data_IF_945197929292
#
_entry.id   IF_945197929292
#
_cell.length_a   1.000
_cell.length_b   1.000
_cell.length_c   1.000
_cell.angle_alpha   90.00
_cell.angle_beta   90.00
_cell.angle_gamma   90.00
#
_symmetry.space_group_name_H-M   'P 1'
#
loop_
_entity.id
_entity.type
_entity.pdbx_description
1 polymer ?
#
# COMPACT_ATOMS: atom_id res chain seq x y z
N UNK A 1 12.06 -35.94 75.19
CA UNK A 1 11.77 -36.23 73.90
C UNK A 1 10.39 -35.32 73.22
N UNK A 2 9.59 -34.56 74.11
CA UNK A 2 9.04 -33.42 73.26
C UNK A 2 9.53 -32.40 72.90
N UNK A 3 10.67 -31.92 73.53
CA UNK A 3 11.69 -31.13 73.11
C UNK A 3 12.30 -30.94 71.76
N UNK A 4 12.89 -32.14 71.16
CA UNK A 4 13.50 -32.80 69.84
C UNK A 4 12.22 -32.57 68.89
N UNK A 5 11.11 -32.83 69.28
CA UNK A 5 9.50 -33.05 68.03
C UNK A 5 9.34 -31.38 67.70
N UNK A 6 9.39 -30.72 68.36
CA UNK A 6 9.33 -29.30 68.20
C UNK A 6 10.25 -28.57 67.31
N UNK A 7 11.14 -28.83 67.64
CA UNK A 7 12.60 -28.50 66.90
C UNK A 7 12.99 -28.75 65.82
N UNK A 8 12.58 -29.80 65.27
CA UNK A 8 11.89 -30.53 63.92
C UNK A 8 11.03 -30.39 62.77
N UNK A 9 10.13 -30.16 63.88
CA UNK A 9 8.68 -29.34 62.86
C UNK A 9 9.08 -28.11 62.28
N UNK A 10 9.57 -27.11 63.43
CA UNK A 10 10.46 -26.04 62.93
C UNK A 10 10.93 -25.70 61.90
N UNK A 11 12.04 -26.53 62.11
CA UNK A 11 13.18 -26.50 60.51
C UNK A 11 12.60 -26.95 59.08
N UNK A 12 11.33 -28.23 59.58
CA UNK A 12 10.61 -28.34 58.13
C UNK A 12 9.83 -27.93 57.90
N UNK A 13 9.15 -26.91 58.60
CA UNK A 13 8.13 -25.84 58.32
C UNK A 13 9.02 -24.55 57.57
N UNK A 14 10.24 -23.78 57.92
CA UNK A 14 11.24 -23.31 57.14
C UNK A 14 11.84 -23.13 55.97
N UNK A 15 12.23 -24.42 56.05
CA UNK A 15 12.26 -25.49 54.53
C UNK A 15 11.40 -25.42 53.33
N UNK A 16 10.03 -26.11 54.14
CA UNK A 16 8.98 -25.84 53.10
C UNK A 16 8.76 -24.28 52.74
N UNK A 17 8.49 -23.68 53.65
CA UNK A 17 8.32 -21.67 53.10
C UNK A 17 9.61 -21.44 52.51
N UNK A 18 10.89 -21.25 52.64
CA UNK A 18 12.06 -21.31 51.56
C UNK A 18 11.56 -21.73 50.31
N UNK A 19 11.30 -23.01 50.38
CA UNK A 19 11.17 -23.60 48.82
C UNK A 19 10.02 -22.87 47.89
N UNK A 20 8.56 -22.17 48.66
CA UNK A 20 8.06 -21.35 47.89
C UNK A 20 8.41 -20.19 47.62
N UNK A 21 9.10 -19.57 48.05
CA UNK A 21 9.88 -18.43 47.14
C UNK A 21 10.78 -18.52 46.44
N UNK A 22 11.20 -19.81 45.63
CA UNK A 22 12.34 -20.23 44.87
C UNK A 22 11.50 -20.26 43.35
N UNK A 23 9.98 -19.86 43.44
CA UNK A 23 9.30 -20.68 42.49
C UNK A 23 9.11 -19.13 41.50
N UNK A 24 9.92 -18.80 40.82
CA UNK A 24 9.45 -17.73 39.80
C UNK A 24 10.65 -17.05 40.04
N UNK A 25 12.13 -17.64 39.42
CA UNK A 25 12.89 -16.16 39.45
C UNK A 25 12.23 -15.35 38.06
N UNK A 26 12.36 -14.31 37.83
CA UNK A 26 12.05 -13.28 36.93
C UNK A 26 12.73 -13.85 35.11
N UNK A 27 13.86 -14.43 35.41
CA UNK A 27 15.00 -15.12 34.24
C UNK A 27 13.70 -16.10 33.37
N UNK A 28 12.82 -16.95 34.98
CA UNK A 28 12.06 -17.79 34.21
C UNK A 28 11.16 -17.98 33.66
N UNK A 29 10.18 -16.71 33.98
CA UNK A 29 9.07 -16.04 33.55
C UNK A 29 9.29 -15.34 32.32
N UNK A 30 10.58 -14.27 32.00
CA UNK A 30 11.05 -13.84 30.91
C UNK A 30 11.53 -14.93 29.68
N UNK A 31 11.77 -15.82 30.11
CA UNK A 31 12.12 -16.96 28.77
C UNK A 31 10.60 -17.57 28.68
N UNK A 32 9.53 -17.44 29.38
CA UNK A 32 8.36 -18.16 29.19
C UNK A 32 7.52 -17.48 27.91
N UNK A 33 7.63 -16.07 28.84
CA UNK A 33 7.18 -14.85 28.16
C UNK A 33 7.87 -14.42 26.76
N UNK A 34 9.22 -14.86 26.65
CA UNK A 34 9.88 -14.79 25.12
C UNK A 34 9.03 -15.86 24.39
N UNK A 35 8.61 -15.59 23.18
CA UNK A 35 7.27 -15.94 21.63
C UNK A 35 8.90 -16.77 20.89
N UNK A 36 9.03 -18.41 21.52
CA UNK A 36 10.28 -18.68 20.17
C UNK A 36 9.59 -19.11 19.22
N UNK A 37 8.35 -18.84 18.93
CA UNK A 37 8.01 -19.14 17.78
C UNK A 37 8.52 -18.46 16.40
N UNK A 38 8.65 -16.92 16.99
CA UNK A 38 8.20 -15.52 16.21
C UNK A 38 10.06 -15.01 16.09
N UNK A 39 10.11 -14.85 14.79
CA UNK A 39 11.66 -14.97 14.50
C UNK A 39 12.44 -13.25 15.38
N UNK A 40 13.14 -12.97 15.93
CA UNK A 40 13.63 -11.69 15.97
C UNK A 40 13.99 -10.90 15.56
N UNK A 41 14.32 -11.43 14.36
CA UNK A 41 14.86 -10.66 12.90
C UNK A 41 14.27 -11.61 11.95
N UNK A 42 13.34 -10.21 11.03
CA UNK A 42 12.80 -11.04 9.38
C UNK A 42 13.93 -9.82 8.57
N UNK A 43 14.60 -10.58 7.60
CA UNK A 43 14.99 -9.88 6.64
C UNK A 43 15.13 -8.74 6.09
N UNK A 44 14.74 -7.41 5.69
CA UNK A 44 14.20 -6.62 4.78
C UNK A 44 13.93 -7.33 3.89
N UNK A 45 14.05 -7.46 2.80
CA UNK A 45 13.85 -8.45 1.97
C UNK A 45 12.17 -9.05 1.71
N UNK A 46 11.79 -9.85 2.90
CA UNK A 46 10.39 -10.40 3.32
C UNK A 46 9.73 -9.13 3.34
N UNK A 47 9.97 -8.00 4.26
CA UNK A 47 9.12 -6.96 4.88
C UNK A 47 9.05 -6.15 3.54
N UNK A 48 9.57 -6.07 2.72
CA UNK A 48 9.62 -5.11 2.01
C UNK A 48 8.56 -6.22 0.83
N UNK A 49 8.75 -7.15 0.11
CA UNK A 49 7.54 -8.05 -0.58
C UNK A 49 6.23 -7.50 0.14
N UNK A 50 6.39 -7.87 1.31
CA UNK A 50 4.67 -7.50 1.77
C UNK A 50 3.94 -6.40 1.94
N UNK A 51 5.06 -4.85 2.29
CA UNK A 51 5.56 -3.74 2.29
C UNK A 51 4.45 -3.48 0.35
N UNK A 52 5.38 -3.74 -1.04
CA UNK A 52 4.91 -3.90 -2.24
C UNK A 52 3.73 -4.33 -2.23
N UNK A 53 3.30 -5.70 -1.90
CA UNK A 53 1.84 -6.43 -1.37
C UNK A 53 0.94 -5.56 -1.55
N UNK A 54 0.88 -5.12 0.07
CA UNK A 54 0.31 -4.45 0.62
C UNK A 54 0.08 -3.01 0.30
N UNK A 55 0.97 -2.55 -0.74
CA UNK A 55 0.82 -1.28 -1.24
C UNK A 55 0.13 -1.25 -2.71
N UNK A 56 0.21 -2.61 -3.70
CA UNK A 56 -0.57 -2.52 -4.51
C UNK A 56 -2.26 -3.13 -4.15
N UNK A 57 -2.72 -4.12 -3.35
CA UNK A 57 -3.97 -4.87 -2.96
C UNK A 57 -4.77 -4.12 -2.27
N UNK A 58 -4.14 -3.67 -1.21
CA UNK A 58 -4.71 -2.87 -0.35
C UNK A 58 -4.94 -1.24 0.02
N UNK A 59 -3.81 -0.56 0.12
CA UNK A 59 -3.73 0.92 0.06
C UNK A 59 -4.01 1.52 -1.49
N UNK A 60 -3.89 1.15 -2.79
CA UNK A 60 -3.74 1.40 -3.84
C UNK A 60 -5.29 1.09 -4.75
N UNK A 61 -5.09 -0.45 -4.80
CA UNK A 61 -6.10 -1.59 -5.78
C UNK A 61 -7.30 -1.80 -4.36
N UNK A 62 -7.43 -1.48 -3.45
CA UNK A 62 -8.67 -1.84 -2.12
C UNK A 62 -9.58 0.10 -2.30
N UNK A 63 -10.23 -0.23 -0.75
CA UNK A 63 -11.37 1.05 -1.06
C UNK A 63 -10.74 2.16 -1.60
N UNK A 64 -9.66 2.80 -2.06
CA UNK A 64 -9.22 3.84 -2.33
C UNK A 64 -9.75 4.19 -4.00
N UNK A 65 -9.58 2.36 -4.68
CA UNK A 65 -9.92 2.10 -6.09
C UNK A 65 -11.16 2.29 -6.17
N UNK A 66 -11.84 1.72 -5.48
CA UNK A 66 -13.31 1.28 -5.99
C UNK A 66 -13.97 2.74 -5.14
N UNK A 67 -14.08 3.64 -4.40
CA UNK A 67 -14.86 4.50 -3.85
C UNK A 67 -14.21 6.11 -4.67
N UNK A 68 -13.07 5.78 -5.23
CA UNK A 68 -12.44 7.28 -6.13
C UNK A 68 -13.22 6.73 -7.17
N UNK A 69 -12.95 5.83 -8.32
CA UNK A 69 -13.71 5.41 -9.18
C UNK A 69 -15.13 6.23 -9.18
N UNK A 70 -15.47 6.23 -8.33
CA UNK A 70 -17.17 6.33 -8.38
C UNK A 70 -17.33 8.00 -8.31
N UNK A 71 -16.25 8.38 -7.21
CA UNK A 71 -16.28 9.71 -7.06
C UNK A 71 -15.97 10.37 -7.91
N UNK A 72 -15.02 10.06 -8.77
CA UNK A 72 -14.65 10.95 -10.20
C UNK A 72 -15.16 10.41 -11.42
N UNK A 73 -16.56 9.00 -10.98
CA UNK A 73 -16.88 9.30 -12.27
C UNK A 73 -16.55 8.40 -13.52
N UNK A 74 -14.86 7.55 -13.31
CA UNK A 74 -14.98 6.95 -13.70
C UNK A 74 -15.50 5.48 -13.81
N UNK A 75 -16.47 5.21 -12.84
CA UNK A 75 -17.36 3.69 -12.71
C UNK A 75 -18.29 4.85 -12.20
N UNK A 76 -19.11 3.73 -11.76
CA UNK A 76 -20.94 4.27 -11.53
C UNK A 76 -21.25 3.30 -10.40
N UNK A 77 -21.22 3.67 -8.98
CA UNK A 77 -21.64 2.77 -7.93
C UNK A 77 -23.49 2.44 -8.24
N UNK A 78 -23.29 1.04 -8.70
CA UNK A 78 -24.73 0.44 -8.34
C UNK A 78 -25.46 -0.52 -7.76
N UNK A 79 -24.74 -0.74 -6.84
CA UNK A 79 -24.90 -1.71 -5.48
C UNK A 79 -25.01 -1.30 -4.20
N UNK A 80 -25.42 -1.39 -3.39
CA UNK A 80 -25.24 -1.18 -1.66
C UNK A 80 -24.13 -0.15 -1.40
N UNK A 81 -22.75 0.21 -0.89
CA UNK A 81 -21.95 0.90 -0.30
C UNK A 81 -21.71 1.62 -1.15
N UNK A 82 -21.40 1.45 -2.41
CA UNK A 82 -21.11 2.39 -3.86
C UNK A 82 -22.15 2.78 -4.38
N UNK A 83 -23.49 2.52 -4.38
CA UNK A 83 -24.68 3.01 -5.23
C UNK A 83 -24.54 4.32 -3.76
N UNK A 84 -24.73 4.21 -2.42
CA UNK A 84 -24.85 4.97 -1.61
C UNK A 84 -23.36 6.41 -2.10
N UNK A 85 -22.27 5.68 -2.17
CA UNK A 85 -21.45 6.78 -2.60
C UNK A 85 -21.65 7.55 -3.55
N UNK A 86 -22.38 6.81 -4.56
CA UNK A 86 -22.53 7.55 -5.94
C UNK A 86 -23.66 8.62 -5.69
N UNK A 87 -24.36 8.91 -4.99
CA UNK A 87 -25.42 9.38 -4.54
C UNK A 87 -25.39 10.33 -3.29
N UNK A 88 -23.82 9.98 -3.14
CA UNK A 88 -23.72 10.92 -1.72
C UNK A 88 -24.39 10.83 -0.53
N UNK A 89 -24.75 9.68 -0.27
CA UNK A 89 -25.66 9.34 0.55
C UNK A 89 -25.03 8.60 1.93
N UNK A 90 -24.91 9.28 3.44
CA UNK A 90 -24.06 9.31 4.06
C UNK A 90 -22.37 9.42 3.32
N UNK A 91 -21.76 10.45 3.72
CA UNK A 91 -20.85 10.48 3.18
C UNK A 91 -19.52 10.10 4.29
N UNK A 92 -18.50 9.47 3.34
CA UNK A 92 -17.57 8.75 3.77
C UNK A 92 -16.92 8.81 5.34
N UNK A 93 -17.54 8.13 6.33
CA UNK A 93 -17.60 8.01 7.48
C UNK A 93 -15.82 7.22 7.86
N UNK A 94 -15.64 7.67 9.53
CA UNK A 94 -14.44 7.21 10.03
C UNK A 94 -14.84 4.96 10.21
N UNK A 95 -16.01 4.53 10.30
CA UNK A 95 -16.49 3.86 10.79
C UNK A 95 -16.49 2.80 9.26
N UNK A 96 -16.73 3.17 8.00
CA UNK A 96 -17.37 2.42 6.86
C UNK A 96 -16.63 2.26 5.18
N UNK A 97 -15.84 4.25 5.19
CA UNK A 97 -15.77 3.59 3.75
C UNK A 97 -13.96 3.35 3.70
N UNK A 98 -13.11 4.26 4.30
CA UNK A 98 -11.55 4.47 4.44
C UNK A 98 -10.77 3.84 5.63
N UNK A 99 -11.63 3.27 6.82
CA UNK A 99 -11.17 2.84 8.18
C UNK A 99 -10.27 1.66 7.52
N UNK A 100 -10.73 0.90 6.45
CA UNK A 100 -9.43 -0.48 6.21
C UNK A 100 -8.60 0.06 5.68
N UNK A 101 -8.32 0.98 5.10
CA UNK A 101 -7.30 1.58 4.09
C UNK A 101 -5.93 2.43 5.21
N UNK A 102 -6.94 3.16 6.14
CA UNK A 102 -5.75 4.51 6.82
C UNK A 102 -5.56 2.91 8.03
N UNK A 103 -5.84 2.48 8.20
CA UNK A 103 -4.73 1.30 9.26
C UNK A 103 -4.05 0.25 8.08
N UNK A 104 -4.27 0.18 6.96
CA UNK A 104 -3.07 -0.54 6.22
C UNK A 104 -2.23 0.22 5.59
N UNK A 105 -2.33 1.75 5.57
CA UNK A 105 -1.38 2.49 5.01
C UNK A 105 -0.58 2.72 6.52
N UNK A 106 -0.97 2.69 7.41
CA UNK A 106 0.00 3.09 8.64
C UNK A 106 0.81 1.45 9.22
N UNK A 107 0.03 0.90 8.68
CA UNK A 107 1.12 -0.63 8.62
C UNK A 107 2.20 -0.02 7.82
N UNK A 108 1.66 -0.18 6.38
CA UNK A 108 2.56 -0.15 5.07
C UNK A 108 3.68 0.25 5.75
N UNK A 109 3.63 1.90 6.03
CA UNK A 109 4.61 2.31 6.49
C UNK A 109 5.29 2.37 7.37
N UNK A 110 4.47 2.20 8.29
CA UNK A 110 5.49 1.12 9.48
C UNK A 110 6.91 -0.13 9.42
N UNK A 111 5.97 -0.88 7.90
CA UNK A 111 6.64 -1.82 8.03
C UNK A 111 8.08 -1.45 6.94
N UNK A 112 7.74 -0.66 5.78
CA UNK A 112 8.70 -0.25 5.40
C UNK A 112 9.94 0.74 5.79
N UNK A 113 8.95 1.22 6.76
CA UNK A 113 10.27 2.26 8.04
C UNK A 113 11.38 1.15 8.39
N UNK A 114 10.63 0.17 9.37
CA UNK A 114 11.72 -1.36 9.66
C UNK A 114 12.82 -1.63 8.51
N UNK A 115 12.06 -2.12 7.51
CA UNK A 115 13.15 -1.93 6.44
C UNK A 115 14.38 -1.16 5.99
N UNK A 116 13.85 0.36 5.85
CA UNK A 116 14.88 1.01 5.61
C UNK A 116 15.87 1.04 6.85
N UNK A 117 15.52 0.96 7.79
CA UNK A 117 16.17 0.87 9.33
C UNK A 117 17.61 -0.74 9.59
N UNK A 118 16.50 -1.63 8.53
CA UNK A 118 17.62 -2.77 9.24
C UNK A 118 18.58 -2.77 7.72
N UNK A 119 17.99 -2.34 6.19
CA UNK A 119 18.96 -2.38 5.58
C UNK A 119 20.09 -0.91 5.50
N UNK A 120 19.81 0.08 6.79
CA UNK A 120 21.08 0.88 6.86
C UNK A 120 22.29 0.55 7.61
N UNK A 121 22.32 -1.13 8.01
CA UNK A 121 23.45 -1.65 7.96
C UNK A 121 25.35 -0.71 7.83
N UNK A 122 25.87 0.15 8.22
CA UNK A 122 27.11 0.27 7.40
C UNK A 122 27.61 -1.44 6.83
N UNK A 123 27.62 -2.57 7.90
CA UNK A 123 28.65 -3.46 7.33
C UNK A 123 27.91 -4.39 6.19
N UNK A 124 26.89 -4.46 6.48
CA UNK A 124 25.86 -5.01 5.64
C UNK A 124 24.90 -4.21 4.87
N UNK A 125 25.50 -3.02 4.61
CA UNK A 125 24.06 -2.16 3.64
C UNK A 125 24.05 -2.78 2.61
N UNK A 126 22.24 -2.60 2.78
CA UNK A 126 21.60 -3.18 1.22
C UNK A 126 21.17 -1.97 0.79
N UNK A 127 21.56 -1.23 0.36
CA UNK A 127 21.70 0.29 -0.37
C UNK A 127 20.23 -0.24 -1.48
N UNK A 128 20.23 -0.76 -2.29
CA UNK A 128 18.92 -0.83 -3.70
C UNK A 128 17.85 -1.51 -2.19
N UNK A 129 18.15 -2.43 -1.32
CA UNK A 129 16.96 -2.71 -0.88
C UNK A 129 16.19 -1.39 0.05
N UNK A 130 17.20 -0.65 0.59
CA UNK A 130 16.52 0.41 1.37
C UNK A 130 16.05 1.40 0.24
N UNK A 131 16.64 1.94 -0.49
CA UNK A 131 16.24 2.58 -1.42
C UNK A 131 14.37 2.23 -2.13
N UNK A 132 14.26 1.10 -2.22
CA UNK A 132 12.96 0.52 -2.53
C UNK A 132 11.94 0.41 -1.62
N UNK A 133 12.88 0.52 0.11
CA UNK A 133 11.78 0.72 0.74
C UNK A 133 11.61 2.62 0.94
N UNK A 134 12.65 3.22 1.03
CA UNK A 134 11.93 4.82 0.79
C UNK A 134 11.35 5.12 -0.03
N UNK A 135 11.74 4.42 -1.45
CA UNK A 135 10.03 4.92 -2.54
C UNK A 135 8.78 4.37 -2.72
N UNK A 136 8.75 3.12 -1.50
CA UNK A 136 7.27 2.72 -0.88
C UNK A 136 6.73 3.59 0.27
N UNK A 137 8.07 3.55 1.04
CA UNK A 137 7.30 4.98 2.25
C UNK A 137 7.13 6.37 1.32
N UNK A 138 7.84 6.52 0.52
CA UNK A 138 6.83 8.02 -0.44
C UNK A 138 5.79 8.19 -0.84
N UNK A 139 5.44 6.83 -1.74
CA UNK A 139 3.99 6.12 -2.34
C UNK A 139 3.28 6.47 -1.34
N UNK A 140 3.51 5.72 0.14
CA UNK A 140 2.30 5.40 1.24
C UNK A 140 1.91 6.91 1.88
N UNK A 141 3.24 7.25 2.43
CA UNK A 141 3.01 8.65 2.78
C UNK A 141 2.19 9.75 1.79
N UNK A 142 2.79 9.82 0.20
CA UNK A 142 1.74 10.52 -0.27
C UNK A 142 -0.01 10.53 -0.68
N UNK A 143 -0.05 8.86 -0.08
CA UNK A 143 -1.63 8.57 -0.44
C UNK A 143 -1.87 9.09 1.11
N UNK A 144 -1.33 8.87 2.20
CA UNK A 144 -1.45 9.41 3.38
C UNK A 144 -2.39 11.34 2.97
N UNK A 145 -1.12 11.89 2.49
CA UNK A 145 -1.24 13.21 2.51
C UNK A 145 -2.13 13.66 1.73
N UNK A 146 -2.65 13.41 0.39
CA UNK A 146 -3.23 13.46 -0.21
C UNK A 146 -5.03 13.22 0.02
N UNK A 147 -5.08 12.22 0.74
CA UNK A 147 -6.65 11.66 1.09
C UNK A 147 -6.92 12.31 2.13
N UNK A 148 -5.90 12.65 3.59
CA UNK A 148 -6.60 12.78 4.85
C UNK A 148 -6.07 14.14 4.83
N UNK A 149 -5.20 14.80 4.12
CA UNK A 149 -4.43 15.94 4.82
C UNK A 149 -3.61 16.08 5.75
N UNK A 150 -3.66 16.71 6.98
CA UNK A 150 -2.81 17.06 7.98
C UNK A 150 -3.38 16.01 9.11
N UNK A 151 -2.32 15.35 9.53
CA UNK A 151 -2.45 13.36 9.71
C UNK A 151 -1.01 13.37 10.96
N UNK A 152 -1.14 12.35 11.65
CA UNK A 152 -0.22 11.88 12.13
C UNK A 152 0.85 10.96 11.48
N UNK A 153 2.06 11.93 11.28
CA UNK A 153 3.17 11.38 10.03
C UNK A 153 4.41 11.06 10.61
N UNK A 154 4.86 12.06 11.45
CA UNK A 154 6.33 11.91 12.30
C UNK A 154 6.41 11.24 13.48
N UNK A 155 5.86 11.35 14.26
CA UNK A 155 5.44 10.44 15.84
C UNK A 155 4.67 9.58 15.07
N UNK A 156 4.30 9.01 14.11
CA UNK A 156 3.35 8.15 14.15
C UNK A 156 3.79 7.16 12.75
N UNK A 157 3.31 5.38 12.61
CA UNK A 157 3.88 4.05 12.26
C UNK A 157 5.44 4.13 12.52
N UNK A 158 5.92 4.61 13.34
CA UNK A 158 7.39 3.84 13.73
C UNK A 158 7.76 3.06 14.21
N UNK A 159 8.86 2.07 14.13
CA UNK A 159 9.05 0.91 14.72
C UNK A 159 9.01 0.66 16.07
N UNK A 160 8.40 0.11 16.80
CA UNK A 160 8.38 -0.40 18.24
C UNK A 160 9.85 -0.19 18.97
N UNK A 161 9.74 0.63 20.16
CA UNK A 161 10.54 0.23 21.36
C UNK A 161 10.81 -1.45 21.45
N UNK A 162 12.14 -1.76 22.01
CA UNK A 162 12.46 -2.81 22.32
C UNK A 162 12.04 -3.52 23.34
N UNK A 163 11.10 -3.37 23.78
CA UNK A 163 9.62 -3.42 25.14
C UNK A 163 8.45 -3.88 24.18
N UNK A 164 8.03 -3.84 22.97
CA UNK A 164 7.08 -3.54 22.22
C UNK A 164 5.86 -2.60 22.04
N UNK A 165 6.22 -1.78 22.89
CA UNK A 165 5.69 -0.33 23.25
C UNK A 165 5.89 0.60 22.02
N UNK A 166 4.65 1.23 21.49
CA UNK A 166 4.74 2.67 20.34
C UNK A 166 5.58 3.33 20.78
N UNK A 167 6.33 3.72 20.43
CA UNK A 167 7.62 5.27 20.96
C UNK A 167 6.22 6.99 21.15
N UNK A 168 5.08 6.75 20.55
CA UNK A 168 3.96 8.21 21.19
C UNK A 168 2.86 7.33 21.06
N UNK A 169 1.94 7.31 22.22
CA UNK A 169 0.96 6.96 22.65
C UNK A 169 -0.26 7.91 22.10
N UNK A 170 0.28 9.28 22.12
CA UNK A 170 -0.74 10.19 21.50
C UNK A 170 -0.05 10.94 20.27
N UNK A 171 0.23 10.29 19.33
CA UNK A 171 1.01 10.96 17.94
C UNK A 171 0.45 12.42 17.89
N UNK A 172 1.05 13.44 17.21
CA UNK A 172 0.51 15.04 16.84
C UNK A 172 0.04 15.17 15.61
N UNK A 173 -0.61 15.55 15.03
CA UNK A 173 -0.67 16.00 13.88
C UNK A 173 -0.14 16.56 13.51
N UNK A 174 0.56 16.13 11.98
CA UNK A 174 1.45 16.97 11.22
C UNK A 174 1.01 17.80 10.08
N UNK A 175 1.05 18.84 9.39
CA UNK A 175 0.90 19.61 8.42
C UNK A 175 0.71 19.02 7.54
N UNK A 176 -0.28 18.64 6.09
CA UNK A 176 -0.13 18.01 4.94
C UNK A 176 1.24 18.87 4.20
N UNK A 177 1.93 20.14 4.43
CA UNK A 177 2.71 20.32 4.10
C UNK A 177 4.31 19.73 4.54
N UNK A 178 4.25 19.55 5.78
CA UNK A 178 5.26 18.88 6.08
C UNK A 178 5.54 16.99 5.86
N UNK A 179 4.38 16.61 5.85
CA UNK A 179 4.24 15.17 5.16
C UNK A 179 5.05 15.66 3.79
N UNK A 180 4.32 16.57 3.39
CA UNK A 180 4.87 16.36 1.61
C UNK A 180 6.36 16.71 1.27
N UNK A 181 6.89 17.59 2.25
CA UNK A 181 8.97 17.69 2.85
C UNK A 181 8.81 16.34 3.08
N UNK A 182 8.73 15.30 4.01
CA UNK A 182 8.84 14.03 4.18
C UNK A 182 9.01 13.03 3.00
N UNK A 183 8.07 13.13 2.10
CA UNK A 183 8.15 12.50 0.73
C UNK A 183 9.41 12.94 -0.25
N UNK A 184 9.05 14.20 0.23
CA UNK A 184 10.67 14.71 -0.97
C UNK A 184 12.03 14.03 -0.48
N UNK A 185 12.46 13.82 1.34
CA UNK A 185 13.45 13.85 1.40
C UNK A 185 13.30 12.18 1.10
N UNK A 186 12.61 11.11 1.30
CA UNK A 186 12.80 9.75 0.86
C UNK A 186 12.88 9.54 -0.33
N UNK A 187 12.85 10.01 -1.32
CA UNK A 187 12.91 10.18 -2.61
C UNK A 187 14.09 10.59 -3.14
N UNK A 188 14.75 11.80 -2.27
CA UNK A 188 16.42 12.15 -1.90
C UNK A 188 16.75 11.22 -1.44
N UNK A 189 16.75 10.98 -0.70
CA UNK A 189 17.28 9.37 -0.01
C UNK A 189 17.41 8.34 -1.40
N UNK A 190 16.11 7.59 -1.38
CA UNK A 190 16.37 6.45 -2.53
C UNK A 190 17.06 7.24 -3.58
N UNK A 191 17.40 8.18 -3.96
CA UNK A 191 17.81 8.75 -5.30
C UNK A 191 19.49 8.17 -4.91
N UNK A 192 20.08 8.75 -3.65
CA UNK A 192 20.84 8.71 -3.24
C UNK A 192 21.43 6.76 -3.12
N UNK A 193 20.60 6.32 -2.46
CA UNK A 193 20.94 4.90 -1.91
C UNK A 193 21.01 4.03 -2.87
N UNK A 194 20.21 3.66 -3.96
CA UNK A 194 19.50 2.50 -4.95
C UNK A 194 20.39 3.00 -6.05
N UNK A 195 21.59 3.62 -6.75
CA UNK A 195 22.60 3.21 -7.25
C UNK A 195 24.31 2.54 -6.30
N UNK A 196 24.07 2.26 -5.19
CA UNK A 196 25.05 2.02 -4.31
C UNK A 196 24.94 0.13 -4.24
N UNK A 197 24.02 -0.47 -4.59
CA UNK A 197 23.83 -1.47 -4.78
C UNK A 197 23.21 -2.05 -3.14
N UNK A 198 22.81 -3.80 -3.14
CA UNK A 198 23.39 -4.42 -2.08
C UNK A 198 24.31 -5.06 -1.49
N UNK A 199 24.94 -5.40 -0.50
CA UNK A 199 26.51 -5.58 -0.22
C UNK A 199 25.76 -7.26 -0.14
N UNK A 200 25.03 -7.65 0.76
CA UNK A 200 24.25 -8.84 1.23
C UNK A 200 22.96 -9.12 0.99
N UNK A 201 22.41 -10.25 1.19
CA UNK A 201 20.89 -10.70 0.75
C UNK A 201 19.77 -9.77 0.16
N UNK A 202 20.30 -9.85 -0.91
CA UNK A 202 19.69 -9.15 -2.23
C UNK A 202 18.35 -8.86 -2.37
N UNK A 203 17.12 -8.04 -2.22
CA UNK A 203 15.61 -8.29 -2.35
C UNK A 203 15.09 -9.25 -3.52
N UNK A 204 15.97 -9.24 -4.77
CA UNK A 204 16.09 -10.04 -6.22
C UNK A 204 14.22 -10.23 -6.53
N UNK A 205 14.28 -11.29 -6.23
CA UNK A 205 12.79 -11.88 -6.38
C UNK A 205 11.69 -11.73 -5.50
N UNK A 206 12.14 -11.07 -4.41
CA UNK A 206 11.41 -10.78 -3.69
C UNK A 206 10.63 -9.14 -3.61
N UNK A 207 10.89 -8.73 -4.97
CA UNK A 207 10.99 -7.71 -5.65
C UNK A 207 9.98 -7.52 -6.89
N UNK A 208 8.55 -7.25 -6.47
CA UNK A 208 7.42 -8.06 -7.26
C UNK A 208 7.70 -7.25 -8.90
N UNK A 209 8.02 -5.87 -8.76
CA UNK A 209 7.99 -4.84 -9.88
C UNK A 209 9.15 -5.11 -10.52
N UNK A 210 10.39 -5.09 -9.94
CA UNK A 210 11.26 -4.77 -10.84
C UNK A 210 12.36 -5.74 -10.33
N UNK A 211 12.02 -7.16 -9.89
CA UNK A 211 12.91 -8.02 -9.29
C UNK A 211 14.54 -7.31 -9.06
N UNK A 212 14.77 -6.27 -7.87
CA UNK A 212 15.63 -5.71 -7.25
C UNK A 212 16.64 -4.94 -8.52
N UNK A 213 15.64 -4.61 -9.58
CA UNK A 213 16.23 -3.51 -10.12
C UNK A 213 16.58 -2.05 -10.08
N UNK A 214 17.30 -1.83 -8.66
CA UNK A 214 17.87 -0.24 -8.67
C UNK A 214 17.52 0.62 -9.64
N UNK A 215 18.11 0.44 -10.64
CA UNK A 215 18.10 1.60 -11.90
C UNK A 215 16.42 1.87 -12.22
N UNK A 216 15.67 0.67 -12.27
CA UNK A 216 14.37 0.89 -13.03
C UNK A 216 13.62 1.40 -11.79
N UNK A 217 14.04 1.09 -10.08
CA UNK A 217 13.23 1.82 -9.02
C UNK A 217 13.89 3.13 -8.83
N UNK A 218 15.55 4.00 -9.43
CA UNK A 218 16.06 4.99 -9.34
C UNK A 218 14.89 5.76 -10.65
N UNK A 219 14.63 5.44 -11.80
CA UNK A 219 13.63 6.26 -12.78
C UNK A 219 12.21 6.27 -12.18
N UNK A 220 11.71 5.03 -11.69
CA UNK A 220 10.68 5.62 -10.57
C UNK A 220 10.46 6.64 -9.74
N UNK A 221 11.39 7.11 -8.81
CA UNK A 221 11.87 8.10 -7.85
C UNK A 221 11.81 9.28 -8.15
N UNK A 222 12.10 9.71 -9.51
CA UNK A 222 12.79 11.21 -10.12
C UNK A 222 10.91 10.82 -11.11
N UNK A 223 10.46 9.89 -11.54
CA UNK A 223 8.79 10.39 -11.97
C UNK A 223 8.18 10.55 -10.61
N UNK A 224 8.25 10.08 -9.71
CA UNK A 224 7.29 10.65 -8.36
C UNK A 224 7.97 11.65 -7.70
N UNK A 225 9.10 12.38 -7.89
CA UNK A 225 9.81 13.29 -7.59
C UNK A 225 8.80 14.98 -8.97
N UNK A 226 9.16 14.24 -10.00
CA UNK A 226 8.21 15.01 -11.25
C UNK A 226 6.68 15.09 -10.27
N UNK A 227 6.01 14.77 -10.26
CA UNK A 227 4.47 14.27 -10.12
C UNK A 227 4.32 14.84 -8.69
N UNK A 228 4.72 14.81 -7.75
CA UNK A 228 4.80 15.40 -6.39
C UNK A 228 4.96 16.72 -6.11
N UNK A 229 5.88 17.47 -7.53
CA UNK A 229 6.32 18.53 -7.37
C UNK A 229 5.33 19.74 -8.06
N UNK A 230 4.28 18.40 -9.50
CA UNK A 230 3.39 19.01 -9.77
C UNK A 230 2.28 19.24 -9.28
N UNK A 231 1.72 18.35 -7.99
CA UNK A 231 1.21 18.61 -7.51
C UNK A 231 1.03 20.09 -6.26
N UNK A 232 2.01 20.15 -6.53
CA UNK A 232 2.10 21.26 -5.40
C UNK A 232 2.56 23.03 -5.73
N UNK A 233 2.32 22.83 -7.46
CA UNK A 233 2.54 23.74 -8.27
C UNK A 233 1.38 25.16 -7.75
N UNK A 234 0.42 24.36 -7.89
CA UNK A 234 -0.57 25.81 -7.45
C UNK A 234 -0.69 26.35 -6.50
N UNK A 235 0.50 25.73 -5.29
CA UNK A 235 0.89 26.57 -3.41
C UNK A 235 2.16 27.34 -4.36
N UNK A 236 2.98 26.86 -4.88
CA UNK A 236 4.41 27.27 -4.99
C UNK A 236 4.07 28.91 -5.52
N UNK A 237 5.27 29.30 -4.82
CA UNK A 237 5.92 30.83 -4.75
C UNK A 237 6.71 31.22 -6.32
N UNK A 238 7.48 29.97 -6.94
CA UNK A 238 8.24 29.94 -7.49
C UNK A 238 8.10 29.23 -8.67
N UNK A 239 7.06 29.00 -9.30
CA UNK A 239 6.27 28.06 -10.06
C UNK A 239 7.04 28.20 -11.35
N UNK A 240 7.86 28.68 -11.85
CA UNK A 240 8.74 28.87 -13.18
C UNK A 240 9.91 27.40 -12.74
N UNK A 241 10.46 28.21 -11.64
CA UNK A 241 11.46 27.18 -10.76
C UNK A 241 10.81 26.07 -10.76
N UNK A 242 9.95 25.53 -10.51
CA UNK A 242 9.36 24.41 -10.24
C UNK A 242 9.21 23.68 -11.40
N UNK A 243 8.83 24.33 -12.37
CA UNK A 243 8.03 23.66 -13.48
C UNK A 243 10.20 23.09 -14.26
N UNK A 244 10.65 23.88 -14.40
CA UNK A 244 11.75 23.49 -14.45
C UNK A 244 12.71 22.24 -14.07
N UNK A 245 12.24 22.17 -12.48
CA UNK A 245 12.81 21.25 -11.73
C UNK A 245 12.16 20.27 -12.23
N UNK A 246 10.44 19.62 -12.35
CA UNK A 246 10.16 19.00 -13.27
C UNK A 246 10.22 18.11 -14.44
N UNK A 247 10.84 19.29 -15.26
CA UNK A 247 11.49 18.84 -16.59
C UNK A 247 12.63 18.14 -15.94
N UNK A 248 13.44 18.21 -15.50
CA UNK A 248 15.18 17.64 -14.87
C UNK A 248 14.39 16.29 -14.49
N UNK A 249 13.41 16.53 -13.60
CA UNK A 249 13.03 14.87 -13.17
C UNK A 249 12.27 13.78 -14.13
N UNK A 250 11.66 14.53 -15.01
CA UNK A 250 11.26 13.97 -16.36
C UNK A 250 12.02 13.26 -17.10
N UNK A 251 13.19 14.09 -17.67
CA UNK A 251 14.36 13.37 -18.35
C UNK A 251 14.87 12.28 -17.44
N UNK A 252 15.49 12.19 -16.40
CA UNK A 252 15.60 11.26 -15.39
C UNK A 252 14.85 9.60 -15.52
N UNK A 253 13.49 9.85 -15.80
CA UNK A 253 12.59 9.03 -15.23
C UNK A 253 12.69 8.01 -16.32
N UNK A 254 10.98 7.75 -16.53
CA UNK A 254 10.90 6.58 -17.65
C UNK A 254 10.69 7.21 -19.03
N UNK A 255 11.49 6.35 -20.13
CA UNK A 255 11.53 7.03 -21.90
C UNK A 255 10.55 6.15 -22.30
N UNK A 256 10.38 4.92 -21.41
CA UNK A 256 9.37 3.62 -22.91
C UNK A 256 8.18 3.28 -21.72
N UNK A 257 6.93 2.62 -22.19
CA UNK A 257 6.21 2.05 -21.47
C UNK A 257 6.38 0.67 -20.79
N UNK A 258 7.30 -0.04 -21.22
CA UNK A 258 8.16 -0.98 -20.70
C UNK A 258 8.87 -0.71 -19.71
N UNK A 259 9.24 0.52 -19.24
CA UNK A 259 9.76 0.81 -17.93
C UNK A 259 8.97 1.35 -16.90
N UNK A 260 7.65 1.48 -17.01
CA UNK A 260 6.63 1.44 -15.80
C UNK A 260 6.68 0.66 -15.09
N UNK A 261 6.69 1.01 -13.47
CA UNK A 261 6.24 0.62 -12.52
C UNK A 261 4.86 -0.38 -12.39
N UNK A 262 5.13 -1.97 -12.83
CA UNK A 262 3.77 -2.41 -12.65
C UNK A 262 3.37 -3.68 -12.16
N UNK A 263 2.90 -4.16 -10.56
CA UNK A 263 2.45 -4.68 -10.07
C UNK A 263 1.35 -5.87 -10.64
N UNK A 264 1.76 -7.10 -11.44
CA UNK A 264 1.59 -8.00 -12.33
C UNK A 264 1.13 -9.58 -11.95
N UNK A 265 1.63 -9.73 -10.98
CA UNK A 265 1.70 -10.51 -10.45
C UNK A 265 0.33 -11.60 -9.93
N UNK A 266 -0.83 -11.31 -10.98
CA UNK A 266 -2.08 -11.86 -10.80
C UNK A 266 -2.58 -13.07 -11.57
N UNK A 267 -3.76 -13.74 -11.13
CA UNK A 267 -3.44 -15.41 -11.46
C UNK A 267 -4.99 -15.64 -11.35
N UNK A 268 -5.70 -16.91 -11.87
CA UNK A 268 -6.93 -17.37 -11.42
C UNK A 268 -7.00 -17.30 -9.58
N UNK A 269 -5.60 -17.82 -8.79
CA UNK A 269 -6.01 -17.82 -7.60
C UNK A 269 -5.57 -16.46 -6.43
N UNK A 270 -4.71 -15.65 -7.65
CA UNK A 270 -4.28 -14.28 -6.82
C UNK A 270 -4.95 -12.73 -7.98
N UNK A 271 -6.52 -12.76 -7.66
CA UNK A 271 -7.17 -11.89 -8.40
C UNK A 271 -6.84 -10.25 -8.27
N UNK A 272 -6.77 -9.36 -9.03
CA UNK A 272 -6.78 -8.30 -8.87
C UNK A 272 -7.89 -7.99 -7.94
N UNK A 273 -7.88 -6.75 -7.09
CA UNK A 273 -8.37 -6.93 -6.18
C UNK A 273 -9.37 -5.79 -6.69
N UNK A 274 -10.07 -4.88 -7.72
CA UNK A 274 -11.18 -4.38 -8.08
C UNK A 274 -11.78 -5.27 -9.21
N UNK A 275 -10.85 -6.53 -9.83
CA UNK A 275 -11.70 -7.44 -10.67
C UNK A 275 -12.14 -8.42 -9.28
N UNK A 276 -11.25 -8.95 -8.07
CA UNK A 276 -12.04 -9.67 -7.09
C UNK A 276 -13.28 -8.83 -6.70
N UNK A 277 -13.49 -7.58 -6.45
CA UNK A 277 -14.63 -6.98 -6.22
C UNK A 277 -15.64 -7.01 -7.17
N UNK A 278 -15.23 -6.91 -8.27
CA UNK A 278 -16.65 -6.86 -9.23
C UNK A 278 -17.18 -8.12 -9.05
N UNK A 279 -16.18 -9.08 -8.94
CA UNK A 279 -16.56 -10.37 -9.72
C UNK A 279 -17.33 -10.99 -8.39
N UNK A 280 -16.86 -10.34 -7.12
CA UNK A 280 -17.55 -11.14 -6.19
C UNK A 280 -19.35 -10.20 -5.67
N UNK A 281 -19.20 -8.76 -6.21
CA UNK A 281 -20.03 -8.04 -5.46
C UNK A 281 -20.95 -7.31 -6.16
N UNK A 282 -20.46 -7.12 -7.34
CA UNK A 282 -21.04 -6.40 -8.82
C UNK A 282 -21.64 -5.12 -8.50
N UNK A 283 -20.83 -4.29 -7.34
CA UNK A 283 -20.99 -3.00 -7.14
C UNK A 283 -20.69 -2.26 -7.97
N UNK A 284 -19.90 -2.16 -9.14
CA UNK A 284 -19.63 -1.20 -10.13
C UNK A 284 -20.21 -1.26 -11.24
N UNK A 285 -20.29 -0.56 -12.26
CA UNK A 285 -20.19 -0.51 -13.72
C UNK A 285 -20.04 0.50 -14.21
N UNK A 286 -19.62 0.38 -15.31
CA UNK A 286 -18.92 1.30 -16.56
C UNK A 286 -19.95 2.48 -16.14
N UNK A 287 -19.05 3.79 -16.18
CA UNK A 287 -19.57 5.21 -16.24
C UNK A 287 -19.90 5.76 -17.60
N UNK A 288 -20.75 6.10 -17.74
CA UNK A 288 -21.47 6.64 -19.06
C UNK A 288 -20.81 7.83 -19.60
N UNK A 289 -20.61 8.61 -18.35
CA UNK A 289 -19.72 9.98 -18.69
C UNK A 289 -18.16 9.98 -19.03
N UNK A 290 -17.87 8.59 -19.04
CA UNK A 290 -16.59 8.34 -19.05
C UNK A 290 -16.37 7.92 -20.21
N UNK A 291 -17.39 6.78 -20.64
CA UNK A 291 -17.44 6.40 -21.98
C UNK A 291 -17.92 7.43 -22.98
N UNK A 292 -18.80 8.23 -22.70
CA UNK A 292 -18.91 9.64 -23.90
C UNK A 292 -17.69 10.58 -24.08
N UNK A 293 -17.37 10.49 -23.23
CA UNK A 293 -15.62 11.10 -23.69
C UNK A 293 -14.79 10.29 -24.12
N UNK A 294 -15.01 9.34 -24.43
CA UNK A 294 -13.86 8.42 -24.81
C UNK A 294 -14.11 8.18 -26.56
N UNK A 295 -15.33 8.37 -26.68
CA UNK A 295 -15.82 7.91 -27.91
C UNK A 295 -15.96 9.41 -28.27
N UNK A 296 -16.60 10.34 -27.90
CA UNK A 296 -16.39 11.98 -28.29
C UNK A 296 -14.66 12.45 -28.90
N UNK A 297 -14.06 11.67 -28.24
CA UNK A 297 -12.22 12.09 -28.56
C UNK A 297 -11.87 10.88 -29.65
N UNK A 298 -12.48 9.93 -29.76
CA UNK A 298 -12.22 8.45 -30.59
C UNK A 298 -10.78 8.21 -30.10
N UNK A 299 -10.79 7.91 -29.04
CA UNK A 299 -10.11 7.26 -28.25
C UNK A 299 -9.82 6.21 -28.56
N UNK A 300 -8.49 5.00 -28.82
CA UNK A 300 -8.75 3.89 -28.77
C UNK A 300 -8.35 3.21 -27.81
N UNK A 301 -8.22 3.37 -26.28
CA UNK A 301 -8.48 2.70 -25.06
C UNK A 301 -10.11 2.30 -24.98
N UNK A 302 -11.07 3.01 -25.44
CA UNK A 302 -12.28 2.39 -25.49
C UNK A 302 -12.98 1.33 -25.49
N UNK A 303 -12.18 0.57 -26.20
CA UNK A 303 -12.35 -1.14 -27.02
C UNK A 303 -11.49 -1.64 -25.72
N UNK A 304 -10.41 -1.24 -24.98
CA UNK A 304 -9.59 -1.96 -24.31
C UNK A 304 -10.22 -2.02 -22.60
N UNK A 305 -11.01 -0.70 -22.85
CA UNK A 305 -11.06 -0.55 -21.01
C UNK A 305 -12.63 -1.34 -20.36
N UNK A 306 -13.57 -0.92 -21.85
CA UNK A 306 -14.80 -1.61 -21.47
C UNK A 306 -14.78 -3.07 -22.06
N UNK A 307 -15.72 -4.06 -21.22
CA UNK A 307 -16.47 -5.36 -21.78
C UNK A 307 -17.47 -5.31 -20.80
N UNK A 308 -18.29 -6.17 -22.30
CA UNK A 308 -19.32 -6.55 -21.75
C UNK A 308 -19.27 -8.09 -20.54
N UNK A 309 -19.34 -7.60 -19.44
CA UNK A 309 -19.71 -8.35 -18.08
C UNK A 309 -20.91 -8.93 -18.26
N UNK A 310 -21.25 -10.06 -17.80
CA UNK A 310 -22.31 -10.96 -16.92
C UNK A 310 -22.78 -10.13 -15.56
N UNK A 311 -22.32 -8.82 -15.72
CA UNK A 311 -23.19 -8.02 -13.97
C UNK A 311 -24.60 -8.06 -14.01
N UNK A 312 -24.82 -7.67 -13.13
CA UNK A 312 -26.39 -7.40 -12.79
C UNK A 312 -27.05 -6.13 -13.71
N UNK A 313 -27.69 -6.21 -14.68
CA UNK A 313 -28.42 -5.19 -14.78
C UNK A 313 -28.54 -3.57 -14.62
N UNK A 314 -28.08 -2.88 -14.11
CA UNK A 314 -28.47 -1.47 -13.47
C UNK A 314 -29.58 -0.67 -13.76
N UNK A 315 -30.46 -0.13 -13.23
CA UNK A 315 -31.27 0.96 -13.50
C UNK A 315 -30.94 2.15 -13.45
N UNK A 316 -29.23 2.26 -12.61
CA UNK A 316 -28.74 3.45 -12.67
C UNK A 316 -28.78 4.30 -13.98
N UNK A 317 -28.94 5.40 -14.44
CA UNK A 317 -29.27 5.97 -15.70
C UNK A 317 -27.47 6.70 -15.89
N UNK A 318 -26.64 6.99 -15.05
CA UNK A 318 -25.52 7.36 -15.35
C UNK A 318 -24.79 6.12 -15.59
N UNK A 319 -24.76 4.68 -15.57
CA UNK A 319 -24.12 3.56 -16.31
C UNK A 319 -24.24 3.44 -17.31
N UNK A 320 -23.09 2.89 -18.26
CA UNK A 320 -23.26 2.46 -19.32
C UNK A 320 -24.42 1.24 -19.48
N UNK A 321 -25.36 1.14 -20.07
CA UNK A 321 -26.22 -0.46 -19.90
C UNK A 321 -26.05 -1.11 -21.05
N UNK A 322 -25.85 -2.29 -20.72
CA UNK A 322 -25.47 -3.52 -21.60
C UNK A 322 -26.44 -3.50 -22.95
N UNK A 323 -27.69 -3.01 -22.32
CA UNK A 323 -28.89 -3.13 -23.66
C UNK A 323 -28.93 -1.90 -24.09
N UNK A 324 -28.50 -0.49 -23.71
CA UNK A 324 -28.36 0.54 -24.63
C UNK A 324 -27.14 0.49 -25.90
N UNK A 325 -26.19 0.19 -25.25
CA UNK A 325 -25.04 -0.68 -26.16
C UNK A 325 -24.85 -1.66 -26.83
N UNK A 326 -26.30 -2.70 -26.66
CA UNK A 326 -26.10 -3.58 -27.35
C UNK A 326 -24.87 -4.66 -27.44
N UNK A 327 -24.72 -6.03 -27.61
CA UNK A 327 -23.84 -6.87 -28.15
C UNK A 327 -23.39 -6.50 -29.81
N UNK A 328 -24.49 -5.58 -30.18
CA UNK A 328 -23.85 -5.36 -31.57
C UNK A 328 -23.67 -3.78 -31.97
N UNK A 329 -23.11 -2.86 -31.03
CA UNK A 329 -22.76 -1.77 -30.47
C UNK A 329 -20.97 -2.26 -30.57
N UNK A 330 -20.33 -1.93 -32.02
CA UNK A 330 -18.84 -2.45 -32.55
C UNK A 330 -17.92 -1.23 -31.50
N UNK A 331 -18.29 -0.30 -30.56
CA UNK A 331 -18.10 0.61 -29.98
C UNK A 331 -17.36 0.35 -28.71
N UNK A 332 -19.08 -0.56 -28.44
CA UNK A 332 -18.43 -1.31 -27.01
C UNK A 332 -17.98 -3.16 -27.32
N UNK A 333 -17.89 -3.36 -28.53
CA UNK A 333 -17.85 -5.06 -28.82
C UNK A 333 -15.96 -5.05 -28.34
N UNK A 334 -15.60 -4.93 -27.11
CA UNK A 334 -14.38 -5.55 -26.33
C UNK A 334 -14.20 -6.54 -27.15
N UNK A 335 -12.99 -7.24 -27.53
CA UNK A 335 -12.51 -8.72 -28.07
C UNK A 335 -12.92 -9.62 -27.04
N UNK A 336 -13.80 -10.44 -27.77
CA UNK A 336 -14.32 -11.57 -26.97
C UNK A 336 -15.43 -11.39 -25.60
N UNK A 337 -16.35 -11.85 -25.96
CA UNK A 337 -17.48 -11.48 -24.70
C UNK A 337 -16.70 -13.54 -24.36
N UNK A 338 -15.99 -12.84 -23.32
CA UNK A 338 -15.84 -14.57 -22.15
C UNK A 338 -14.98 -15.60 -23.01
N UNK A 339 -14.04 -15.47 -24.00
CA UNK A 339 -12.93 -16.09 -24.23
C UNK A 339 -11.99 -16.25 -22.87
N UNK A 340 -11.15 -17.15 -23.29
CA UNK A 340 -9.82 -17.43 -22.07
C UNK A 340 -9.11 -16.20 -21.98
N UNK A 341 -8.89 -15.56 -22.98
CA UNK A 341 -8.28 -14.45 -23.24
C UNK A 341 -8.88 -13.02 -22.87
N UNK A 342 -9.99 -12.98 -22.89
CA UNK A 342 -10.62 -11.77 -21.97
C UNK A 342 -10.60 -11.84 -20.37
N UNK A 343 -10.76 -12.72 -20.24
CA UNK A 343 -10.45 -13.69 -18.59
C UNK A 343 -9.21 -13.23 -18.51
N UNK A 344 -8.30 -13.38 -18.75
CA UNK A 344 -6.19 -12.91 -19.02
C UNK A 344 -6.36 -11.31 -18.70
N UNK A 345 -6.94 -10.87 -19.08
CA UNK A 345 -6.86 -9.25 -19.45
C UNK A 345 -7.49 -8.80 -17.86
N UNK A 346 -8.28 -9.31 -17.98
CA UNK A 346 -9.24 -8.71 -16.27
C UNK A 346 -8.44 -9.15 -15.23
N UNK A 347 -7.82 -10.05 -14.90
CA UNK A 347 -7.19 -10.13 -13.35
C UNK A 347 -6.08 -9.89 -13.62
N UNK A 348 -4.87 -9.61 -14.92
CA UNK A 348 -3.98 -9.63 -14.87
C UNK A 348 -3.77 -7.95 -15.18
N UNK A 349 -4.74 -7.09 -14.87
CA UNK A 349 -4.88 -5.39 -15.25
C UNK A 349 -3.86 -5.15 -14.21
N UNK A 350 -2.29 -4.48 -14.57
CA UNK A 350 -2.21 -3.59 -13.33
C UNK A 350 -2.39 -2.50 -12.87
N UNK A 351 -1.89 -2.77 -11.24
CA UNK A 351 -2.62 -1.64 -10.57
C UNK A 351 -2.13 -0.57 -10.50
N UNK A 352 -0.47 -0.73 -10.77
CA UNK A 352 0.61 0.53 -10.37
C UNK A 352 0.59 0.73 -11.90
N UNK A 353 0.31 1.85 -12.67
CA UNK A 353 0.85 2.44 -13.61
C UNK A 353 1.69 3.87 -13.83
N UNK A 354 2.49 3.76 -13.41
CA UNK A 354 2.94 4.93 -13.19
C UNK A 354 3.49 5.11 -14.82
N UNK A 355 3.06 6.15 -15.73
CA UNK A 355 3.84 6.60 -16.73
C UNK A 355 3.69 8.29 -16.86
#
# INVERSE_FOLDING_TARGET
MKSIFNLSKGILSVALISVAFASCSEDTMDNINKDKDHTTSVPAKFILADVITATAFSNIGGDFNTYYSTYVEHMVGVDNQLANAEKRNGEPSASSTFNNVWGNLYSTLKNARIAINISSNEVTGNYTTKGIGEVLAAINAGLIADSFGDTPFSQAALPELANGQPQFLTPELDKQEAIYTAIMEYLDAAITDLPKGDKSDEIGEYDFIYKGDGEAWLKLAYGLKARYTMRLLARSSSKDADLQKILEYVDKSYTSIEEQAAFSIYSATNLNPLFDFQWSRDGLAASKSYADKLIERNDPRLRRIFCIGQGKLTENENAVSIQVTGADDPRFLMADNGTAESVKYEYNTPIFVYS
#
